data_IF_599143668688
#
_entry.id   IF_599143668688
#
_cell.length_a   1.000
_cell.length_b   1.000
_cell.length_c   1.000
_cell.angle_alpha   90.00
_cell.angle_beta   90.00
_cell.angle_gamma   90.00
#
_symmetry.space_group_name_H-M   'P 1'
#
loop_
_entity.id
_entity.type
_entity.pdbx_description
1 polymer ?
#
# COMPACT_ATOMS: atom_id res chain seq x y z
N UNK A 1 -4.08 25.15 46.03
CA UNK A 1 -4.04 25.34 43.98
C UNK A 1 -2.55 25.32 43.68
N UNK A 2 -1.39 26.12 44.94
CA UNK A 2 -0.41 25.98 44.68
C UNK A 2 0.64 24.55 44.57
N UNK A 3 0.08 23.50 45.29
CA UNK A 3 0.38 22.28 45.64
C UNK A 3 0.16 21.10 44.73
N UNK A 4 -1.05 21.49 44.62
CA UNK A 4 -1.73 20.08 43.28
C UNK A 4 -1.22 20.55 41.82
N UNK A 5 -0.27 22.06 41.40
CA UNK A 5 -0.28 22.23 40.16
C UNK A 5 1.46 21.80 40.37
N UNK A 6 1.77 21.53 41.59
CA UNK A 6 3.71 21.29 41.92
C UNK A 6 3.78 19.92 41.95
N UNK A 7 2.58 18.97 42.10
CA UNK A 7 2.53 17.50 42.33
C UNK A 7 2.33 17.02 40.81
N UNK A 8 1.64 17.96 39.70
CA UNK A 8 1.51 17.39 38.83
C UNK A 8 2.51 18.03 37.98
N UNK A 9 3.50 18.41 38.42
CA UNK A 9 4.80 19.19 37.32
C UNK A 9 5.72 18.20 37.59
N UNK A 10 5.87 17.53 38.99
CA UNK A 10 6.64 16.78 39.53
C UNK A 10 6.79 15.30 38.39
N UNK A 11 5.50 14.95 38.54
CA UNK A 11 4.45 13.40 38.34
C UNK A 11 5.29 13.94 36.21
N UNK A 12 4.66 14.82 35.71
CA UNK A 12 5.00 14.87 34.41
C UNK A 12 7.07 15.12 33.84
N UNK A 13 7.48 15.57 34.84
CA UNK A 13 9.07 15.46 34.62
C UNK A 13 9.77 14.08 35.34
N UNK A 14 8.95 13.54 36.17
CA UNK A 14 9.26 11.84 36.27
C UNK A 14 8.98 10.99 35.13
N UNK A 15 8.01 10.98 34.99
CA UNK A 15 7.45 10.26 33.49
C UNK A 15 7.96 10.99 32.47
N UNK A 16 8.58 12.17 32.71
CA UNK A 16 9.62 12.41 30.73
C UNK A 16 10.77 11.88 31.27
N UNK A 17 11.29 12.00 32.56
CA UNK A 17 12.98 11.42 32.61
C UNK A 17 12.73 9.88 32.51
N UNK A 18 11.97 9.04 33.29
CA UNK A 18 11.87 7.98 33.07
C UNK A 18 11.73 7.06 31.48
N UNK A 19 10.64 8.35 30.80
CA UNK A 19 10.51 8.09 29.36
C UNK A 19 11.63 8.03 28.64
N UNK A 20 12.33 9.55 29.10
CA UNK A 20 14.02 9.58 28.52
C UNK A 20 14.56 8.54 28.58
N UNK A 21 14.90 8.19 29.84
CA UNK A 21 15.40 6.95 30.46
C UNK A 21 15.34 5.46 29.73
N UNK A 22 13.92 5.06 29.61
CA UNK A 22 13.29 4.14 28.62
C UNK A 22 13.76 4.50 27.18
N UNK A 23 14.09 5.53 27.07
CA UNK A 23 14.30 5.87 25.24
C UNK A 23 15.17 5.54 24.56
N UNK A 24 16.37 5.97 25.82
CA UNK A 24 17.52 5.29 25.60
C UNK A 24 17.92 4.00 25.37
N UNK A 25 17.03 3.34 26.25
CA UNK A 25 16.59 1.57 26.88
C UNK A 25 16.54 1.02 25.41
N UNK A 26 15.33 1.50 25.35
CA UNK A 26 14.92 1.09 24.02
C UNK A 26 15.44 1.64 22.53
N UNK A 27 15.93 2.99 22.51
CA UNK A 27 16.63 3.05 21.71
C UNK A 27 17.54 2.54 20.96
N UNK A 28 18.43 1.90 22.20
CA UNK A 28 20.03 1.09 22.30
C UNK A 28 19.33 0.14 21.88
N UNK A 29 17.87 -0.63 22.19
CA UNK A 29 17.80 -1.81 22.15
C UNK A 29 16.93 -2.26 20.68
N UNK A 30 16.55 -1.36 20.14
CA UNK A 30 15.85 -0.78 18.15
C UNK A 30 17.23 -0.75 17.51
N UNK A 31 18.44 0.12 17.62
CA UNK A 31 19.10 0.29 17.33
C UNK A 31 21.05 -0.44 17.46
N UNK A 32 21.10 -0.74 18.82
CA UNK A 32 22.62 -1.73 19.06
C UNK A 32 22.21 -2.57 19.30
N UNK A 33 21.54 -3.27 20.37
CA UNK A 33 21.61 -4.95 20.93
C UNK A 33 20.34 -5.33 20.29
N UNK A 34 20.04 -6.52 19.29
CA UNK A 34 18.83 -7.12 19.23
C UNK A 34 18.60 -8.09 19.95
N UNK A 35 18.68 -8.22 21.49
CA UNK A 35 18.32 -8.81 22.69
C UNK A 35 18.69 -7.79 23.98
N UNK A 36 17.10 -7.65 24.69
CA UNK A 36 17.44 -7.00 26.23
C UNK A 36 16.10 -7.81 26.88
N UNK A 37 16.48 -8.91 27.47
CA UNK A 37 15.70 -9.71 28.32
C UNK A 37 15.16 -8.89 29.24
N UNK A 38 14.33 -8.09 29.82
CA UNK A 38 13.69 -7.45 30.34
C UNK A 38 12.56 -6.28 29.42
N UNK A 39 12.15 -6.35 28.12
CA UNK A 39 11.54 -5.44 27.36
C UNK A 39 9.81 -5.97 27.97
N UNK A 40 9.80 -7.15 28.25
CA UNK A 40 8.47 -7.35 28.24
C UNK A 40 7.77 -7.13 29.59
N UNK A 41 8.61 -7.32 31.13
CA UNK A 41 8.09 -6.46 32.22
C UNK A 41 8.39 -5.56 32.35
N UNK A 42 9.02 -4.49 31.30
CA UNK A 42 8.72 -3.23 30.97
C UNK A 42 7.49 -2.49 30.95
N UNK A 43 7.26 -2.99 29.98
CA UNK A 43 6.21 -2.81 29.17
C UNK A 43 4.57 -2.93 29.67
N UNK A 44 4.83 -3.82 30.65
CA UNK A 44 3.85 -4.65 31.93
C UNK A 44 3.59 -3.46 32.67
N UNK A 45 4.71 -2.87 33.43
CA UNK A 45 4.69 -1.73 33.87
C UNK A 45 4.22 -0.76 33.57
N UNK A 46 4.56 0.05 32.08
CA UNK A 46 4.26 1.00 30.91
C UNK A 46 2.47 0.76 30.91
N UNK A 47 1.94 -0.29 30.85
CA UNK A 47 0.91 -0.65 30.42
C UNK A 47 -0.11 0.09 31.67
N UNK A 48 0.04 -0.31 32.90
CA UNK A 48 -0.58 -0.17 34.08
C UNK A 48 -0.33 1.64 34.30
N UNK A 49 0.58 2.40 33.70
CA UNK A 49 0.93 3.60 33.74
C UNK A 49 -0.40 4.29 32.85
N UNK A 50 0.10 3.68 32.01
CA UNK A 50 -1.29 4.53 30.74
C UNK A 50 -2.53 4.14 30.72
N UNK A 51 -2.82 2.98 31.33
CA UNK A 51 -3.42 2.91 32.23
C UNK A 51 -4.38 3.99 33.17
N UNK A 52 -3.34 4.61 33.97
CA UNK A 52 -3.50 5.44 34.97
C UNK A 52 -3.54 6.68 34.53
N UNK A 53 -3.18 7.11 33.28
CA UNK A 53 -3.16 8.49 32.59
C UNK A 53 -4.66 9.03 32.33
N UNK A 54 -4.15 10.74 33.12
CA UNK A 54 -5.66 11.59 33.04
C UNK A 54 -6.15 12.02 31.61
N UNK A 55 -7.41 11.96 31.20
CA UNK A 55 -8.06 12.60 30.17
C UNK A 55 -8.00 13.96 30.27
N UNK A 56 -7.89 15.03 29.61
CA UNK A 56 -7.40 14.75 28.36
C UNK A 56 -6.00 14.04 28.06
N UNK A 57 -5.87 13.08 26.82
CA UNK A 57 -4.11 12.90 27.06
C UNK A 57 -3.34 14.07 26.54
N UNK A 58 -2.13 14.17 27.34
CA UNK A 58 -1.00 15.06 26.93
C UNK A 58 -0.93 14.54 25.64
N UNK A 59 -0.17 15.34 25.05
CA UNK A 59 0.75 15.44 23.97
C UNK A 59 1.72 15.02 23.40
N UNK A 60 2.59 14.76 24.68
CA UNK A 60 4.01 13.95 25.10
C UNK A 60 3.28 12.33 25.10
N UNK A 61 2.15 11.82 25.89
CA UNK A 61 2.04 11.06 25.74
C UNK A 61 1.63 10.47 24.31
N UNK A 62 1.09 10.94 23.44
CA UNK A 62 0.82 10.98 22.00
C UNK A 62 1.79 10.84 21.22
N UNK A 63 3.26 11.52 21.74
CA UNK A 63 4.60 11.24 21.01
C UNK A 63 5.14 10.20 21.05
N UNK A 64 5.06 9.69 22.55
CA UNK A 64 5.78 8.49 23.22
C UNK A 64 4.99 7.00 22.06
N UNK A 65 3.39 7.21 22.08
CA UNK A 65 2.97 6.24 21.58
C UNK A 65 3.43 5.58 19.97
N UNK A 66 3.98 6.80 19.33
CA UNK A 66 4.18 7.05 17.75
C UNK A 66 5.51 7.09 17.54
N UNK A 67 6.24 7.61 18.59
CA UNK A 67 7.99 7.37 18.63
C UNK A 67 8.59 6.28 19.29
N UNK A 68 8.24 5.53 20.40
CA UNK A 68 8.63 4.83 20.60
C UNK A 68 8.06 3.44 20.46
N UNK A 69 6.38 3.41 21.07
CA UNK A 69 5.47 1.91 21.33
C UNK A 69 5.42 1.59 19.75
N UNK A 70 4.54 2.22 18.76
CA UNK A 70 4.60 1.38 17.56
C UNK A 70 6.01 1.60 16.55
N UNK A 71 7.30 2.02 16.57
CA UNK A 71 8.54 1.23 16.54
C UNK A 71 9.18 0.24 17.07
N UNK A 72 8.39 -0.19 18.68
CA UNK A 72 8.75 -1.67 18.85
C UNK A 72 8.12 -2.82 18.02
N UNK A 73 7.43 -2.56 17.31
CA UNK A 73 6.80 -3.55 16.38
C UNK A 73 8.56 -4.30 15.33
N UNK A 74 9.18 -3.35 15.06
CA UNK A 74 10.07 -3.21 14.14
C UNK A 74 10.79 -4.77 14.43
N UNK A 75 11.41 -4.84 15.43
CA UNK A 75 12.41 -6.10 15.97
C UNK A 75 12.28 -7.10 15.62
N UNK A 76 13.54 -8.62 15.23
CA UNK A 76 12.88 -9.81 15.27
C UNK A 76 12.63 -10.30 16.59
N UNK A 77 12.93 -9.71 17.25
CA UNK A 77 12.17 -10.68 18.84
C UNK A 77 11.26 -10.71 19.70
N UNK A 78 10.06 -9.33 18.88
CA UNK A 78 9.26 -9.15 19.04
C UNK A 78 7.74 -10.34 19.73
N UNK A 79 8.41 -11.34 19.49
CA UNK A 79 7.79 -12.47 19.86
C UNK A 79 8.13 -12.69 21.52
N UNK A 80 8.86 -12.19 22.19
CA UNK A 80 9.35 -12.07 23.48
C UNK A 80 8.65 -10.93 24.55
N UNK A 81 7.74 -9.79 23.75
CA UNK A 81 7.42 -8.68 24.61
C UNK A 81 6.21 -8.38 23.86
N UNK A 82 5.54 -9.07 22.60
CA UNK A 82 4.37 -8.62 21.76
C UNK A 82 2.99 -8.70 22.88
N UNK A 83 2.81 -9.15 23.39
CA UNK A 83 1.44 -9.30 24.14
C UNK A 83 1.24 -8.24 25.15
N UNK A 84 2.26 -8.11 25.74
CA UNK A 84 2.61 -6.63 26.64
C UNK A 84 2.43 -5.22 25.69
N UNK A 85 3.19 -5.54 24.83
CA UNK A 85 3.45 -4.25 23.38
C UNK A 85 1.97 -3.93 23.04
N UNK A 86 0.92 -4.89 22.64
CA UNK A 86 -0.31 -5.15 22.13
C UNK A 86 -1.37 -4.34 22.93
N UNK A 87 -1.19 -4.72 24.63
CA UNK A 87 -1.85 -4.12 25.53
C UNK A 87 -1.64 -3.02 25.90
N UNK A 88 -0.37 -1.94 25.89
CA UNK A 88 0.29 -0.76 25.76
C UNK A 88 -0.84 -0.27 24.57
N UNK A 89 -0.65 -0.69 23.52
CA UNK A 89 -1.44 0.00 22.22
C UNK A 89 -2.88 0.08 22.40
N UNK A 90 -3.55 -1.22 22.58
CA UNK A 90 -4.93 -1.06 22.76
C UNK A 90 -5.80 0.22 23.89
N UNK A 91 -4.75 -0.01 25.17
CA UNK A 91 -4.87 0.86 26.29
C UNK A 91 -4.86 2.15 25.95
N UNK A 92 -3.98 2.64 24.72
CA UNK A 92 -3.93 4.01 24.28
C UNK A 92 -5.47 4.30 23.84
N UNK A 93 -5.51 3.63 22.64
CA UNK A 93 -6.81 3.50 21.71
C UNK A 93 -8.04 3.73 22.67
N UNK A 94 -8.33 3.05 23.97
CA UNK A 94 -9.00 2.98 24.81
C UNK A 94 -9.23 4.59 25.60
N UNK A 95 -8.13 5.29 25.84
CA UNK A 95 -8.22 6.52 26.18
C UNK A 95 -8.58 7.67 25.48
N UNK A 96 -8.20 7.27 23.98
CA UNK A 96 -8.33 8.02 23.16
C UNK A 96 -8.55 7.40 21.35
N UNK A 97 -9.65 7.42 21.47
CA UNK A 97 -10.31 6.22 20.08
C UNK A 97 -9.65 7.05 18.75
N UNK A 98 -9.55 8.79 19.22
CA UNK A 98 -8.87 9.41 17.94
C UNK A 98 -7.11 9.00 17.23
N UNK A 99 -7.01 8.30 17.76
CA UNK A 99 -5.14 7.76 17.70
C UNK A 99 -5.50 6.82 16.53
N UNK A 100 -6.61 5.98 16.54
CA UNK A 100 -6.85 4.36 16.02
C UNK A 100 -6.25 4.59 14.41
N UNK A 101 -6.27 5.54 13.73
CA UNK A 101 -6.07 5.68 11.78
C UNK A 101 -4.35 5.57 12.23
N UNK A 102 -3.99 6.88 13.03
CA UNK A 102 -2.18 6.22 12.96
C UNK A 102 -1.44 5.30 13.80
N UNK A 103 -2.42 4.37 14.59
CA UNK A 103 -1.73 3.10 14.57
C UNK A 103 -2.09 2.53 13.65
N UNK A 104 -2.89 2.13 12.84
CA UNK A 104 -3.21 1.13 11.69
C UNK A 104 -2.11 1.72 10.74
N UNK A 105 -2.10 2.64 10.52
CA UNK A 105 -0.74 3.24 9.53
C UNK A 105 0.49 2.68 10.07
N UNK A 106 0.70 3.04 11.07
CA UNK A 106 2.20 2.59 11.45
C UNK A 106 2.19 0.94 11.81
N UNK A 107 1.19 0.39 11.71
CA UNK A 107 1.23 -1.15 11.93
C UNK A 107 0.94 -2.19 10.40
N UNK A 108 0.30 -1.30 9.68
CA UNK A 108 0.11 -1.46 8.69
C UNK A 108 1.88 -1.40 7.51
N UNK A 109 2.39 -0.07 7.94
CA UNK A 109 4.15 0.03 7.68
C UNK A 109 4.83 -1.00 8.08
N UNK A 110 4.44 -0.98 9.23
CA UNK A 110 5.75 -2.03 9.91
C UNK A 110 5.35 -4.02 9.39
N UNK A 111 4.30 -3.95 8.54
CA UNK A 111 3.83 -5.26 8.30
C UNK A 111 4.78 -6.48 7.71
N UNK A 112 4.95 -7.16 8.71
CA UNK A 112 5.87 -8.31 8.30
C UNK A 112 6.01 -9.18 7.20
N UNK A 113 6.99 -8.97 6.28
CA UNK A 113 6.86 -9.75 4.60
C UNK A 113 7.17 -11.07 4.78
N UNK A 114 8.66 -11.57 5.96
CA UNK A 114 9.49 -12.18 5.89
C UNK A 114 9.57 -13.48 6.91
N UNK A 115 8.29 -13.07 7.86
CA UNK A 115 7.98 -14.32 9.00
C UNK A 115 6.97 -14.16 9.04
N UNK A 116 6.30 -15.26 8.84
CA UNK A 116 4.82 -15.73 8.96
C UNK A 116 4.48 -15.89 10.14
N UNK A 117 5.08 -16.34 11.36
CA UNK A 117 5.06 -16.03 12.66
C UNK A 117 4.98 -14.53 13.25
N UNK A 118 5.67 -13.70 12.92
CA UNK A 118 5.29 -12.65 13.05
C UNK A 118 3.71 -11.77 12.69
N UNK A 119 3.98 -12.43 11.46
CA UNK A 119 2.27 -12.09 10.45
C UNK A 119 1.42 -12.45 11.89
N UNK A 120 1.52 -13.66 11.76
CA UNK A 120 -0.03 -14.12 12.78
C UNK A 120 0.13 -13.49 14.13
N UNK A 121 0.91 -12.65 14.74
CA UNK A 121 1.22 -12.04 15.78
C UNK A 121 0.34 -10.64 15.33
N UNK A 122 0.82 -9.83 14.14
CA UNK A 122 0.53 -8.52 14.02
C UNK A 122 -1.35 -8.97 13.81
N UNK A 123 -1.44 -10.03 13.12
CA UNK A 123 -3.06 -10.02 12.30
C UNK A 123 -3.90 -10.34 14.37
N UNK A 124 -3.14 -10.84 15.08
CA UNK A 124 -3.76 -10.60 16.38
C UNK A 124 -3.98 -9.44 16.95
N UNK A 125 -2.85 -8.55 17.17
CA UNK A 125 -3.01 -7.49 17.68
C UNK A 125 -3.78 -6.26 17.73
N UNK A 126 -4.12 -6.68 15.24
CA UNK A 126 -5.09 -5.62 14.93
C UNK A 126 -6.42 -6.74 15.16
N UNK A 127 -6.85 -7.11 15.37
CA UNK A 127 -8.10 -8.13 15.80
C UNK A 127 -8.66 -7.60 17.22
N UNK A 128 -7.60 -7.44 18.44
CA UNK A 128 -7.62 -7.07 19.87
C UNK A 128 -8.12 -5.20 19.28
N UNK A 129 -7.10 -4.82 18.52
CA UNK A 129 -7.83 -3.44 18.14
C UNK A 129 -9.21 -2.93 17.51
N UNK A 130 -9.33 -4.52 17.00
CA UNK A 130 -10.43 -4.04 16.17
C UNK A 130 -11.64 -4.60 16.59
N UNK A 131 -11.63 -4.90 18.05
CA UNK A 131 -12.96 -5.10 19.17
C UNK A 131 -13.30 -3.85 20.12
N UNK A 132 -12.36 -3.24 20.06
CA UNK A 132 -12.97 -1.78 20.65
C UNK A 132 -12.76 -0.44 19.74
N UNK A 133 -13.01 -0.50 18.62
CA UNK A 133 -12.72 0.31 17.50
C UNK A 133 -13.99 1.05 17.73
N UNK A 134 -14.09 2.44 17.76
CA UNK A 134 -15.51 3.41 16.98
C UNK A 134 -15.99 2.96 15.89
N UNK A 135 -17.08 2.79 15.43
CA UNK A 135 -17.24 2.75 14.16
C UNK A 135 -16.77 4.39 13.11
N UNK A 136 -17.02 5.06 13.61
CA UNK A 136 -16.33 6.11 13.01
C UNK A 136 -14.80 6.39 12.55
N UNK A 137 -14.27 5.39 13.58
CA UNK A 137 -12.29 5.30 13.40
C UNK A 137 -12.21 4.35 12.62
N UNK A 138 -13.43 3.26 12.48
CA UNK A 138 -13.47 2.11 11.37
C UNK A 138 -13.22 2.47 10.42
N UNK A 139 -14.41 3.51 9.91
CA UNK A 139 -14.40 3.36 7.95
C UNK A 139 -13.27 4.50 7.68
N UNK A 140 -12.00 4.71 8.65
CA UNK A 140 -11.07 5.30 8.44
C UNK A 140 -10.24 4.44 7.93
N UNK A 141 -10.21 3.30 8.62
CA UNK A 141 -9.34 2.18 8.59
C UNK A 141 -9.44 0.91 7.29
N UNK A 142 -10.74 0.96 6.94
CA UNK A 142 -11.35 -0.22 6.20
C UNK A 142 -10.48 -0.23 5.12
N UNK A 143 -10.00 0.66 4.18
CA UNK A 143 -9.79 0.59 2.68
C UNK A 143 -8.09 0.46 3.06
N UNK A 144 -6.82 0.47 3.86
CA UNK A 144 -5.86 0.17 3.52
C UNK A 144 -5.73 -1.18 4.56
N UNK A 145 -6.60 -1.45 5.59
CA UNK A 145 -6.89 -2.99 6.63
C UNK A 145 -7.14 -3.42 5.70
N UNK A 146 -8.80 -3.68 4.83
CA UNK A 146 -8.79 -5.03 3.59
C UNK A 146 -7.96 -5.14 2.97
N UNK A 147 -6.99 -4.06 2.52
CA UNK A 147 -6.06 -4.45 1.03
C UNK A 147 -4.81 -5.26 1.57
N UNK A 148 -4.44 -5.36 2.85
CA UNK A 148 -3.75 -5.93 3.48
C UNK A 148 -4.34 -7.26 4.01
N UNK A 149 -5.68 -7.39 4.78
CA UNK A 149 -5.78 -8.71 4.71
C UNK A 149 -6.16 -9.88 3.53
N UNK A 150 -6.47 -8.81 2.24
CA UNK A 150 -6.87 -10.13 1.01
C UNK A 150 -5.44 -10.35 1.05
N UNK A 151 -4.25 -9.64 1.11
CA UNK A 151 -3.12 -10.26 0.88
C UNK A 151 -2.95 -11.55 1.72
N UNK A 152 -3.17 -11.22 3.03
CA UNK A 152 -3.04 -12.83 3.96
C UNK A 152 -3.77 -13.54 3.44
N UNK A 153 -5.22 -13.34 3.48
CA UNK A 153 -6.22 -14.69 3.10
C UNK A 153 -5.87 -15.20 1.85
N UNK A 154 -4.97 -14.02 0.97
CA UNK A 154 -4.06 -14.88 -0.21
C UNK A 154 -3.05 -15.77 0.16
N UNK A 155 -2.44 -15.48 1.47
CA UNK A 155 -1.04 -15.94 1.57
C UNK A 155 -0.68 -17.84 1.35
N UNK A 156 0.29 -18.34 0.59
CA UNK A 156 0.58 -19.57 0.34
C UNK A 156 0.46 -20.06 1.85
N UNK A 157 0.57 -19.56 3.21
CA UNK A 157 0.99 -20.10 4.10
C UNK A 157 -0.31 -20.20 5.07
N UNK A 158 -0.33 -21.71 5.28
CA UNK A 158 -1.95 -21.61 5.92
C UNK A 158 -1.90 -21.12 7.31
N UNK A 159 -0.97 -20.59 8.01
CA UNK A 159 -1.47 -20.20 9.53
C UNK A 159 -1.62 -18.43 9.18
N UNK A 160 -1.39 -18.08 8.53
CA UNK A 160 -1.69 -16.74 8.37
C UNK A 160 -2.84 -16.20 7.60
N UNK A 161 -3.12 -17.36 6.53
CA UNK A 161 -4.06 -17.06 5.70
C UNK A 161 -5.73 -17.78 6.95
N UNK A 162 -5.50 -18.89 7.43
CA UNK A 162 -6.68 -19.13 8.52
C UNK A 162 -6.49 -18.30 9.78
N UNK A 163 -5.61 -17.43 10.31
CA UNK A 163 -5.77 -16.42 11.26
C UNK A 163 -6.45 -15.04 10.52
N UNK A 164 -6.42 -14.80 9.52
CA UNK A 164 -7.29 -14.12 8.70
C UNK A 164 -8.49 -13.93 8.76
N UNK A 165 -8.75 -15.20 8.08
CA UNK A 165 -9.67 -15.83 7.61
C UNK A 165 -11.18 -15.91 9.33
N UNK A 166 -10.10 -15.89 10.25
CA UNK A 166 -11.04 -15.76 11.73
C UNK A 166 -11.73 -14.55 12.31
N UNK A 167 -11.08 -13.35 11.48
CA UNK A 167 -11.73 -12.12 12.00
C UNK A 167 -13.08 -12.33 11.75
N UNK A 168 -13.69 -13.15 10.45
CA UNK A 168 -15.10 -13.24 10.30
C UNK A 168 -15.92 -14.16 11.36
N UNK A 169 -15.27 -14.86 12.12
CA UNK A 169 -15.54 -15.71 13.49
C UNK A 169 -16.02 -14.36 14.85
N UNK A 170 -15.47 -13.44 14.88
CA UNK A 170 -15.83 -12.18 15.54
C UNK A 170 -16.93 -11.38 15.37
N UNK A 171 -18.07 -11.07 16.81
CA UNK A 171 -19.20 -10.76 16.28
C UNK A 171 -19.59 -9.30 15.98
N UNK A 172 -18.12 -8.83 16.72
CA UNK A 172 -18.60 -7.45 16.65
C UNK A 172 -17.77 -6.75 15.19
N UNK A 173 -16.77 -7.07 14.77
CA UNK A 173 -16.24 -7.09 13.66
C UNK A 173 -16.86 -7.42 12.67
N UNK A 174 -17.53 -8.38 12.55
CA UNK A 174 -18.68 -8.75 11.50
C UNK A 174 -19.86 -7.58 11.60
N UNK A 175 -20.06 -6.81 12.86
CA UNK A 175 -21.11 -6.26 12.43
C UNK A 175 -20.73 -5.04 12.22
N UNK A 176 -18.96 -4.55 11.90
CA UNK A 176 -18.74 -3.23 11.83
C UNK A 176 -18.63 -3.77 9.69
N UNK A 177 -18.14 -4.66 9.63
CA UNK A 177 -18.39 -5.34 8.02
C UNK A 177 -19.62 -5.23 7.43
N UNK A 178 -20.70 -5.61 7.97
CA UNK A 178 -22.11 -5.63 7.40
C UNK A 178 -22.42 -4.02 7.24
N UNK A 179 -22.07 -3.55 8.23
CA UNK A 179 -22.52 -2.05 7.89
C UNK A 179 -22.23 -1.16 6.62
N UNK A 180 -20.51 -1.73 6.59
CA UNK A 180 -20.15 -0.78 5.78
C UNK A 180 -19.40 -1.83 4.56
N UNK A 181 -20.23 -2.89 4.12
CA UNK A 181 -20.07 -4.13 2.99
C UNK A 181 -20.07 -3.48 2.04
N UNK A 182 -20.75 -2.78 1.33
CA UNK A 182 -20.29 -1.50 0.38
C UNK A 182 -18.76 -1.39 -0.28
N UNK A 183 -18.13 -1.01 0.79
CA UNK A 183 -16.78 -0.66 0.61
C UNK A 183 -15.94 -1.85 1.21
N UNK A 184 -16.17 -3.25 2.08
CA UNK A 184 -15.08 -4.43 2.18
C UNK A 184 -15.72 -4.96 1.09
N UNK A 185 -16.35 -5.16 0.68
CA UNK A 185 -17.09 -6.54 -0.23
C UNK A 185 -16.20 -6.62 -1.29
N UNK A 186 -16.43 -5.55 -1.76
CA UNK A 186 -15.01 -5.22 -3.37
C UNK A 186 -13.61 -5.59 -3.44
N UNK A 187 -13.35 -5.25 -2.00
CA UNK A 187 -11.98 -5.52 -1.92
C UNK A 187 -11.09 -6.63 -1.50
N UNK A 188 -12.22 -7.69 -0.65
CA UNK A 188 -11.73 -8.79 0.05
C UNK A 188 -12.26 -10.08 -1.00
N UNK A 189 -13.53 -9.42 -2.01
CA UNK A 189 -13.74 -10.70 -2.77
C UNK A 189 -12.95 -11.46 -3.91
N UNK A 190 -12.52 -10.51 -4.53
CA UNK A 190 -11.40 -10.79 -5.43
C UNK A 190 -10.31 -11.69 -5.03
N UNK A 191 -9.64 -11.89 -3.63
CA UNK A 191 -9.23 -12.61 -3.18
C UNK A 191 -9.61 -13.91 -2.86
N UNK A 192 -10.73 -13.75 -1.99
CA UNK A 192 -11.59 -14.65 -1.44
C UNK A 192 -12.28 -15.90 -2.75
N UNK A 193 -12.48 -15.24 -3.34
CA UNK A 193 -13.00 -15.95 -4.93
C UNK A 193 -11.97 -16.94 -5.88
N UNK A 194 -10.99 -15.84 -5.61
CA UNK A 194 -9.45 -16.88 -6.29
C UNK A 194 -9.09 -18.01 -5.32
N UNK A 195 -9.04 -17.84 -3.90
CA UNK A 195 -8.56 -18.99 -2.79
C UNK A 195 -9.54 -20.23 -2.64
N UNK A 196 -10.76 -19.46 -3.01
CA UNK A 196 -11.79 -20.81 -2.79
C UNK A 196 -11.86 -21.69 -3.86
N UNK A 197 -10.91 -21.78 -5.22
CA UNK A 197 -11.00 -22.60 -6.31
C UNK A 197 -9.02 -23.10 -6.49
N UNK A 198 -8.10 -22.09 -6.14
CA UNK A 198 -6.56 -22.30 -6.29
C UNK A 198 -6.01 -22.69 -5.09
N UNK A 199 -6.45 -22.65 -3.67
CA UNK A 199 -5.62 -23.25 -2.65
C UNK A 199 -5.54 -24.29 -2.53
N UNK A 200 -4.39 -24.93 -2.12
CA UNK A 200 -3.86 -26.09 -1.98
C UNK A 200 -4.55 -26.99 -0.29
N UNK A 201 -4.74 -26.03 0.41
CA UNK A 201 -5.18 -26.93 1.54
C UNK A 201 -6.74 -26.73 1.73
N UNK A 202 -7.64 -27.83 1.87
CA UNK A 202 -9.10 -27.40 2.04
C UNK A 202 -9.87 -27.46 3.26
N UNK A 203 -9.32 -27.12 4.06
CA UNK A 203 -9.91 -26.31 5.75
C UNK A 203 -10.01 -25.00 4.98
N UNK A 204 -8.81 -24.45 4.57
CA UNK A 204 -8.71 -22.98 4.31
C UNK A 204 -10.10 -22.57 3.10
N UNK A 205 -9.76 -23.60 1.99
CA UNK A 205 -10.91 -23.68 1.36
C UNK A 205 -12.41 -23.49 1.97
N UNK A 206 -12.76 -24.19 3.08
CA UNK A 206 -13.67 -24.31 3.66
C UNK A 206 -13.98 -23.12 4.48
N UNK A 207 -12.82 -22.66 4.89
CA UNK A 207 -13.62 -21.51 5.51
C UNK A 207 -13.40 -19.89 4.79
N UNK A 208 -12.58 -19.98 3.68
CA UNK A 208 -13.30 -18.65 2.74
C UNK A 208 -14.89 -18.81 1.66
N UNK A 209 -14.93 -20.47 1.53
CA UNK A 209 -16.50 -20.52 1.66
C UNK A 209 -17.83 -20.08 2.46
N UNK A 210 -17.32 -20.22 3.93
CA UNK A 210 -17.99 -19.37 4.98
C UNK A 210 -17.87 -18.41 4.77
N UNK A 211 -16.91 -17.53 4.41
CA UNK A 211 -17.09 -15.64 4.71
C UNK A 211 -17.84 -15.58 3.30
N UNK A 212 -17.70 -16.34 2.14
CA UNK A 212 -18.31 -15.57 0.60
C UNK A 212 -19.78 -16.10 0.87
N UNK A 213 -20.44 -16.98 2.10
CA UNK A 213 -21.81 -17.43 1.57
C UNK A 213 -22.06 -16.32 2.80
N UNK A 214 -21.33 -15.90 3.79
CA UNK A 214 -21.32 -14.73 4.90
C UNK A 214 -21.71 -13.02 3.83
N UNK A 215 -21.03 -13.05 3.35
CA UNK A 215 -20.63 -11.96 2.14
C UNK A 215 -22.11 -11.50 1.32
N UNK A 216 -22.76 -13.22 0.72
CA UNK A 216 -23.86 -13.35 0.09
C UNK A 216 -25.10 -13.28 0.60
N UNK A 217 -25.30 -13.71 2.14
CA UNK A 217 -25.78 -13.16 3.15
C UNK A 217 -26.50 -11.82 3.51
N UNK A 218 -25.34 -10.87 3.39
CA UNK A 218 -25.05 -9.33 3.83
C UNK A 218 -25.44 -8.73 2.71
N UNK A 219 -25.18 -9.17 1.55
CA UNK A 219 -25.59 -8.22 0.05
C UNK A 219 -25.47 -9.28 -0.88
N UNK A 220 -26.32 -9.88 -1.42
CA UNK A 220 -26.85 -10.76 -1.99
C UNK A 220 -26.57 -10.08 -3.66
N UNK A 221 -26.95 -8.45 -3.92
CA UNK A 221 -27.09 -8.10 -5.31
C UNK A 221 -25.86 -7.83 -5.88
N UNK A 222 -25.15 -6.85 -5.07
CA UNK A 222 -23.65 -6.52 -4.33
C UNK A 222 -22.67 -7.77 -4.81
N UNK A 223 -22.87 -9.07 -4.50
CA UNK A 223 -21.92 -10.48 -4.54
C UNK A 223 -22.24 -10.87 -5.85
N UNK A 224 -23.59 -10.94 -6.69
CA UNK A 224 -23.54 -11.23 -7.93
C UNK A 224 -23.22 -10.30 -8.62
N UNK A 225 -22.98 -9.03 -8.53
CA UNK A 225 -22.19 -8.06 -9.25
C UNK A 225 -20.99 -8.06 -9.17
N UNK A 226 -20.39 -8.35 -8.43
CA UNK A 226 -18.93 -8.74 -8.20
C UNK A 226 -18.33 -10.01 -8.66
N UNK A 227 -18.90 -11.08 -8.66
CA UNK A 227 -19.06 -12.22 -9.04
C UNK A 227 -18.83 -12.14 -11.19
N UNK A 228 -19.76 -11.43 -11.83
CA UNK A 228 -19.82 -10.91 -13.14
C UNK A 228 -18.37 -10.33 -13.49
N UNK A 229 -18.30 -9.05 -12.55
CA UNK A 229 -17.27 -8.40 -12.97
C UNK A 229 -15.95 -8.97 -12.81
N UNK A 230 -15.39 -10.10 -11.50
CA UNK A 230 -14.44 -10.81 -11.43
C UNK A 230 -14.27 -11.54 -13.24
N UNK A 231 -15.63 -12.28 -13.33
CA UNK A 231 -15.01 -13.17 -14.32
C UNK A 231 -14.91 -12.59 -15.63
N UNK A 232 -15.51 -11.06 -15.69
CA UNK A 232 -15.23 -10.62 -16.80
C UNK A 232 -14.15 -9.58 -16.98
N UNK A 233 -13.01 -9.44 -16.27
CA UNK A 233 -11.98 -9.20 -15.97
C UNK A 233 -10.63 -10.12 -16.17
N UNK A 234 -11.22 -11.20 -15.34
CA UNK A 234 -10.23 -12.62 -16.02
C UNK A 234 -10.09 -12.70 -17.03
N UNK A 235 -11.39 -12.90 -17.84
CA UNK A 235 -11.60 -12.61 -19.65
C UNK A 235 -10.55 -11.94 -20.61
N UNK A 236 -10.70 -10.92 -19.97
CA UNK A 236 -9.75 -9.49 -20.51
C UNK A 236 -8.56 -9.39 -20.21
N UNK A 237 -8.09 -9.75 -19.38
CA UNK A 237 -6.95 -9.87 -18.32
C UNK A 237 -6.05 -11.60 -19.50
N UNK A 238 -6.95 -12.24 -19.31
CA UNK A 238 -6.19 -13.29 -20.39
C UNK A 238 -6.18 -13.08 -22.21
N UNK A 239 -7.33 -12.21 -22.40
CA UNK A 239 -7.20 -11.57 -23.80
C UNK A 239 -5.75 -10.86 -23.78
N UNK A 240 -5.95 -10.06 -22.75
CA UNK A 240 -4.37 -9.07 -22.90
C UNK A 240 -3.23 -9.82 -22.76
N UNK A 241 -2.74 -10.73 -22.32
CA UNK A 241 -2.17 -12.03 -22.28
C UNK A 241 -1.51 -12.91 -23.67
N UNK A 242 -2.48 -13.18 -24.25
CA UNK A 242 -2.93 -13.96 -25.53
C UNK A 242 -2.15 -12.82 -26.80
N UNK A 243 -3.01 -11.46 -26.45
CA UNK A 243 -2.41 -10.24 -27.26
C UNK A 243 -0.82 -10.13 -26.92
N UNK A 244 -0.48 -10.27 -25.79
CA UNK A 244 1.23 -9.82 -25.48
C UNK A 244 1.45 -11.01 -26.05
N UNK A 245 1.44 -12.27 -25.94
CA UNK A 245 2.06 -13.31 -26.52
C UNK A 245 2.00 -13.42 -28.15
N UNK A 246 0.91 -12.85 -28.33
CA UNK A 246 1.36 -12.77 -30.43
C UNK A 246 1.76 -11.84 -30.83
N UNK A 247 1.95 -10.77 -29.81
CA UNK A 247 3.17 -9.87 -30.38
C UNK A 247 4.64 -10.38 -30.20
N UNK A 248 5.12 -11.01 -28.93
CA UNK A 248 6.55 -11.61 -28.91
C UNK A 248 6.22 -12.68 -29.92
N UNK A 249 5.62 -13.65 -30.42
CA UNK A 249 5.91 -14.44 -31.05
C UNK A 249 6.02 -13.94 -32.73
N UNK A 250 5.51 -12.65 -33.29
CA UNK A 250 5.45 -11.87 -34.20
C UNK A 250 6.62 -11.54 -34.38
N UNK A 251 7.18 -10.84 -33.12
CA UNK A 251 8.99 -9.99 -32.63
C UNK A 251 9.77 -10.74 -33.16
N UNK A 252 9.87 -12.24 -32.48
CA UNK A 252 10.55 -13.37 -32.55
C UNK A 252 10.83 -13.82 -34.10
N UNK A 253 9.48 -13.98 -34.70
CA UNK A 253 9.27 -13.92 -36.28
C UNK A 253 10.48 -13.10 -37.24
N UNK A 254 10.35 -11.72 -36.83
CA UNK A 254 11.23 -10.52 -37.48
C UNK A 254 12.30 -10.61 -36.71
N UNK A 255 13.12 -11.55 -36.01
CA UNK A 255 14.69 -11.46 -35.82
C UNK A 255 14.84 -12.67 -36.33
N UNK A 256 13.85 -13.96 -36.97
CA UNK A 256 14.45 -14.96 -37.29
C UNK A 256 14.40 -14.50 -38.61
N UNK A 257 13.70 -13.87 -39.64
CA UNK A 257 13.55 -13.58 -41.24
C UNK A 257 13.27 -12.05 -40.70
N UNK A 258 14.38 -11.32 -40.83
CA UNK A 258 14.11 -9.62 -41.00
C UNK A 258 13.51 -9.66 -42.36
N UNK A 259 13.02 -8.58 -42.69
CA UNK A 259 12.18 -8.01 -43.94
C UNK A 259 13.58 -7.55 -44.50
N UNK A 260 13.61 -8.42 -45.75
CA UNK A 260 14.36 -7.82 -46.73
C UNK A 260 13.63 -6.24 -47.50
N UNK A 261 14.57 -5.03 -46.79
CA UNK A 261 14.68 -4.18 -47.42
C UNK A 261 13.47 -3.36 -47.07
N UNK A 262 13.86 -2.12 -46.25
CA UNK A 262 13.93 -1.27 -46.23
C UNK A 262 14.76 -0.10 -45.01
N UNK A 263 15.37 0.02 -45.13
CA UNK A 263 15.96 1.18 -44.03
C UNK A 263 15.14 2.19 -43.68
N UNK A 264 14.58 2.06 -42.16
CA UNK A 264 13.66 3.10 -41.62
C UNK A 264 14.12 4.40 -42.25
N UNK A 265 13.17 5.16 -43.39
CA UNK A 265 13.42 6.25 -43.53
C UNK A 265 12.86 7.53 -42.40
N UNK A 266 13.84 7.49 -41.74
CA UNK A 266 13.61 8.70 -40.53
C UNK A 266 13.47 10.05 -40.60
N UNK A 267 14.32 10.10 -42.19
CA UNK A 267 14.63 11.60 -42.40
C UNK A 267 13.76 11.43 -44.18
N UNK A 268 13.29 12.50 -44.28
CA UNK A 268 12.40 12.62 -45.63
C UNK A 268 13.78 12.85 -46.78
N UNK A 269 13.99 12.06 -47.58
CA UNK A 269 14.68 12.41 -48.54
C UNK A 269 14.83 13.97 -49.08
N UNK A 270 13.31 14.93 -48.85
CA UNK A 270 13.60 16.27 -49.34
C UNK A 270 14.99 16.80 -48.72
N UNK A 271 15.66 17.64 -48.89
CA UNK A 271 16.86 18.31 -48.58
C UNK A 271 15.60 18.99 -47.62
N UNK A 272 16.34 19.75 -46.77
CA UNK A 272 16.28 20.83 -45.61
C UNK A 272 16.61 21.99 -46.79
N UNK A 273 16.48 22.20 -47.94
CA UNK A 273 17.06 23.31 -48.44
C UNK A 273 16.28 23.85 -49.97
N UNK A 274 14.72 22.50 -49.61
CA UNK A 274 13.92 22.74 -50.90
C UNK A 274 12.94 24.40 -50.59
N UNK A 275 13.27 25.08 -49.37
CA UNK A 275 12.86 26.79 -49.18
C UNK A 275 14.20 27.74 -49.82
N UNK A 276 15.56 27.19 -50.51
CA UNK A 276 16.39 27.85 -51.28
C UNK A 276 16.44 28.27 -52.58
N UNK A 277 15.42 27.92 -53.31
CA UNK A 277 15.40 28.04 -54.81
C UNK A 277 13.89 28.53 -55.30
N UNK A 278 13.64 29.99 -55.17
CA UNK A 278 13.16 30.89 -56.16
C UNK A 278 13.40 32.17 -56.02
N UNK A 279 14.42 32.09 -56.28
CA UNK A 279 14.73 34.02 -56.84
C UNK A 279 15.45 33.89 -58.32
N UNK A 280 14.78 33.70 -59.76
CA UNK A 280 15.19 34.49 -60.61
C UNK A 280 16.62 34.95 -61.22
N UNK A 281 16.86 34.98 -62.24
CA UNK A 281 16.41 34.09 -63.89
C UNK A 281 17.32 34.30 -64.78
N UNK A 282 17.17 34.11 -65.99
CA UNK A 282 17.37 33.24 -66.82
C UNK A 282 18.92 33.38 -68.01
N UNK A 283 20.00 31.97 -68.05
CA UNK A 283 21.51 32.47 -68.95
C UNK A 283 21.86 30.82 -68.82
N UNK A 284 21.53 30.38 -70.15
CA UNK A 284 22.84 29.79 -71.19
C UNK A 284 23.58 28.86 -70.20
N UNK A 285 23.97 27.79 -70.48
CA UNK A 285 25.07 27.12 -70.51
C UNK A 285 25.29 25.99 -70.06
N UNK A 286 25.57 24.50 -70.34
CA UNK A 286 26.38 23.75 -70.75
C UNK A 286 27.30 23.30 -69.22
N UNK A 287 26.61 21.83 -68.79
CA UNK A 287 27.26 20.68 -68.09
C UNK A 287 29.40 20.32 -68.31
N UNK A 288 29.67 19.81 -67.44
CA UNK A 288 29.47 19.32 -65.97
C UNK A 288 31.16 19.53 -65.28
N UNK A 289 31.42 19.49 -63.99
CA UNK A 289 32.53 18.91 -63.37
C UNK A 289 33.04 18.36 -62.11
N UNK A 290 32.77 17.83 -61.39
CA UNK A 290 34.15 17.20 -60.61
C UNK A 290 33.76 17.81 -58.63
N UNK A 291 32.96 16.38 -58.34
CA UNK A 291 34.11 15.93 -57.27
C UNK A 291 34.15 16.53 -56.04
N UNK A 292 33.75 15.96 -54.81
CA UNK A 292 34.77 16.16 -53.23
C UNK A 292 33.92 17.00 -52.14
N UNK A 293 33.45 16.45 -51.07
CA UNK A 293 33.40 16.57 -49.84
C UNK A 293 34.58 15.63 -48.81
N UNK A 294 34.74 16.28 -47.98
CA UNK A 294 33.92 15.95 -46.94
C UNK A 294 34.54 16.73 -45.20
N UNK A 295 33.17 16.14 -44.97
CA UNK A 295 33.22 15.89 -43.26
C UNK A 295 34.02 17.36 -42.35
N UNK A 296 33.41 18.10 -41.19
CA UNK A 296 33.68 17.42 -40.00
C UNK A 296 32.78 18.11 -39.29
N UNK A 297 31.93 17.28 -38.00
CA UNK A 297 31.73 17.34 -36.62
C UNK A 297 31.15 18.58 -35.97
N UNK A 298 29.79 18.09 -34.91
CA UNK A 298 30.00 18.66 -33.72
C UNK A 298 28.39 17.96 -33.25
N UNK A 299 28.53 17.58 -32.44
CA UNK A 299 28.46 17.71 -30.74
C UNK A 299 26.96 17.84 -30.34
N UNK A 300 26.24 16.99 -29.30
CA UNK A 300 25.23 17.50 -29.07
C UNK A 300 25.03 18.12 -28.11
N UNK A 301 24.28 19.32 -27.49
CA UNK A 301 23.80 20.10 -26.74
C UNK A 301 22.11 20.17 -26.37
N UNK A 302 22.28 19.98 -24.96
CA UNK A 302 20.85 19.81 -24.59
C UNK A 302 19.60 21.09 -24.26
N UNK A 303 18.83 21.19 -24.87
CA UNK A 303 17.99 22.27 -24.54
C UNK A 303 16.86 22.12 -23.72
N UNK A 304 16.29 22.27 -22.37
CA UNK A 304 14.98 21.61 -21.84
C UNK A 304 14.55 23.08 -22.17
N UNK A 305 12.81 22.86 -21.86
CA UNK A 305 12.06 24.23 -22.32
C UNK A 305 10.63 23.69 -21.15
N UNK A 306 10.68 24.37 -20.38
CA UNK A 306 9.51 24.68 -19.43
C UNK A 306 8.27 25.44 -20.23
N UNK A 307 7.55 25.30 -20.01
CA UNK A 307 5.64 25.35 -20.42
C UNK A 307 5.56 26.68 -20.73
N UNK A 308 4.63 27.15 -21.44
CA UNK A 308 2.86 27.54 -20.68
C UNK A 308 1.75 27.29 -22.10
N UNK A 309 0.44 26.93 -21.28
CA UNK A 309 -0.65 27.41 -22.17
C UNK A 309 -1.58 28.02 -22.71
N UNK A 310 -2.17 27.30 -23.64
CA UNK A 310 -3.39 28.58 -24.44
C UNK A 310 -4.38 27.56 -24.53
N UNK A 311 -5.20 27.66 -23.64
CA UNK A 311 -7.09 27.14 -23.75
C UNK A 311 -7.59 27.01 -25.32
N UNK A 312 -8.47 26.37 -25.57
CA UNK A 312 -9.74 25.59 -26.84
C UNK A 312 -11.16 25.78 -25.68
N UNK A 313 -12.07 26.25 -25.95
CA UNK A 313 -13.71 26.04 -25.80
C UNK A 313 -14.22 24.95 -26.77
N UNK A 314 -14.76 24.00 -25.90
CA UNK A 314 -15.89 22.92 -26.50
C UNK A 314 -17.39 23.10 -26.15
N UNK A 315 -18.48 23.27 -27.35
CA UNK A 315 -19.50 23.95 -27.72
C UNK A 315 -20.49 22.38 -27.08
N UNK A 316 -21.11 22.28 -26.77
CA UNK A 316 -22.39 21.27 -26.17
C UNK A 316 -23.33 20.96 -27.68
N UNK A 317 -23.48 19.71 -28.04
CA UNK A 317 -24.88 19.80 -28.77
C UNK A 317 -25.81 19.27 -27.95
N UNK A 318 -26.83 19.87 -27.80
CA UNK A 318 -28.18 19.06 -26.96
C UNK A 318 -29.48 18.48 -28.45
N UNK A 319 -29.40 16.90 -28.57
CA UNK A 319 -30.51 16.61 -28.88
C UNK A 319 -31.97 16.90 -28.90
N UNK A 320 -32.60 16.61 -30.04
CA UNK A 320 -34.13 16.30 -29.83
C UNK A 320 -34.19 15.08 -29.71
#
# INVERSE_FOLDING_TARGET
LYECTFQQAKEGLEIVVICISHFYLFFSFVFETDSFNGVGELLEILGSIINGFALPLKQEHKVFLVKVLLPLHKPRCLSLYHAQLAYCVVQFIEKDSTLTPQVFDALLKFWPKTCSSKEVMFLGEVEEILDIIEPEQFKKVIDPLFKQLAKCVSSPHFQVAERALYFWNNEYILSLIEETSAQVMPIMFPALYRISKEHWNQTIVALVYNVLKTFMEMNGKLFDELTANYKMERQKEKKREKDREDLWKRLAAVEIDPPKDKDPQILSKTPLTSFIVKRENPGFGVVPGGEKSPNSAKRFVFLTNSGAVVEKPVKFETGA
#
